data_IF_369702722828
#
_entry.id   IF_369702722828
#
_cell.length_a   1.000
_cell.length_b   1.000
_cell.length_c   1.000
_cell.angle_alpha   90.00
_cell.angle_beta   90.00
_cell.angle_gamma   90.00
#
_symmetry.space_group_name_H-M   'P 1'
#
loop_
_entity.id
_entity.type
_entity.pdbx_description
1 polymer ?
#
# COMPACT_ATOMS: atom_id res chain seq x y z
N UNK A 1 -24.11 1.66 25.27
CA UNK A 1 -24.05 2.59 23.64
C UNK A 1 -22.58 3.06 24.24
N UNK A 2 -21.18 2.59 23.86
CA UNK A 2 -19.96 3.15 24.09
C UNK A 2 -20.10 4.84 23.41
N UNK A 3 -19.83 5.56 24.62
CA UNK A 3 -19.57 7.00 24.30
C UNK A 3 -18.54 7.39 23.60
N UNK A 4 -18.39 7.66 21.79
CA UNK A 4 -17.16 7.68 21.37
C UNK A 4 -17.08 9.21 20.97
N UNK A 5 -18.20 9.81 21.90
CA UNK A 5 -17.38 11.70 21.37
C UNK A 5 -16.22 11.76 22.49
N UNK A 6 -15.63 10.92 23.51
CA UNK A 6 -15.00 11.13 24.47
C UNK A 6 -13.66 10.18 24.04
N UNK A 7 -13.18 9.43 22.71
CA UNK A 7 -12.36 8.49 22.47
C UNK A 7 -11.66 9.34 21.55
N UNK A 8 -10.00 9.91 22.03
CA UNK A 8 -9.23 10.10 21.50
C UNK A 8 -8.03 9.42 21.23
N UNK A 9 -7.49 9.39 19.43
CA UNK A 9 -6.55 8.47 19.49
C UNK A 9 -4.83 9.54 18.87
N UNK A 10 -3.86 8.22 18.67
CA UNK A 10 -2.47 8.35 18.82
C UNK A 10 -2.15 9.04 17.35
N UNK A 11 -2.72 7.63 16.47
CA UNK A 11 -1.82 7.30 15.61
C UNK A 11 -3.74 7.31 14.34
N UNK A 12 -3.34 7.41 13.30
CA UNK A 12 -4.53 6.90 12.02
C UNK A 12 -3.63 5.76 11.35
N UNK A 13 -4.85 5.46 11.23
CA UNK A 13 -4.20 3.83 10.08
C UNK A 13 -5.46 4.10 8.73
N UNK A 14 -4.67 3.35 7.76
CA UNK A 14 -5.41 4.09 6.67
C UNK A 14 -5.08 2.59 5.71
N UNK A 15 -5.91 2.11 5.09
CA UNK A 15 -5.85 0.94 4.02
C UNK A 15 -5.46 2.33 2.73
N UNK A 16 -4.34 2.12 2.09
CA UNK A 16 -4.51 3.60 1.54
C UNK A 16 -4.02 2.90 -0.03
N UNK A 17 -4.54 2.50 -1.29
CA UNK A 17 -4.32 2.10 -2.61
C UNK A 17 -4.81 3.17 -3.24
N UNK A 18 -3.92 2.77 -4.95
CA UNK A 18 -4.10 3.87 -5.29
C UNK A 18 -5.41 4.08 -6.23
N UNK A 19 -5.41 2.79 -6.65
CA UNK A 19 -7.45 2.84 -7.50
C UNK A 19 -7.43 1.02 -7.08
N UNK A 20 -8.07 1.75 -5.41
CA UNK A 20 -9.20 0.30 -4.80
C UNK A 20 -8.21 -0.64 -5.01
N UNK A 21 -8.11 -1.73 -5.52
CA UNK A 21 -7.14 -3.05 -4.92
C UNK A 21 -6.60 -3.20 -6.42
N UNK A 22 -6.82 -2.41 -7.70
CA UNK A 22 -6.49 -2.67 -8.85
C UNK A 22 -4.98 -2.10 -9.08
N UNK A 23 -4.89 -2.16 -10.22
CA UNK A 23 -3.46 -1.53 -10.92
C UNK A 23 -3.62 0.18 -10.76
N UNK A 24 -2.61 0.58 -10.68
CA UNK A 24 -2.34 1.94 -10.39
C UNK A 24 -3.17 2.80 -11.69
N UNK A 25 -2.47 2.01 -13.08
CA UNK A 25 -2.65 3.03 -14.48
C UNK A 25 -4.30 2.73 -14.89
N UNK A 26 -4.92 2.06 -13.98
CA UNK A 26 -6.47 2.54 -13.83
C UNK A 26 -6.94 3.99 -12.75
N UNK A 27 -6.07 4.42 -12.39
CA UNK A 27 -6.59 5.99 -11.92
C UNK A 27 -5.92 6.93 -12.86
N UNK A 28 -6.62 7.69 -12.78
CA UNK A 28 -6.73 9.28 -13.93
C UNK A 28 -5.23 9.40 -13.96
N UNK A 29 -4.78 9.62 -12.87
CA UNK A 29 -2.82 10.27 -13.35
C UNK A 29 -1.54 8.84 -12.60
N UNK A 30 -2.30 7.33 -12.62
CA UNK A 30 -1.63 6.50 -12.44
C UNK A 30 -1.41 6.30 -10.87
N UNK A 31 -0.19 6.20 -10.57
CA UNK A 31 0.31 6.07 -9.14
C UNK A 31 0.65 7.44 -8.74
N UNK A 32 1.13 8.58 -9.27
CA UNK A 32 0.64 9.63 -8.87
C UNK A 32 -0.51 10.19 -7.93
N UNK A 33 -1.88 9.52 -8.37
CA UNK A 33 -2.97 9.86 -7.42
C UNK A 33 -2.94 9.74 -6.09
N UNK A 34 -1.94 8.72 -5.69
CA UNK A 34 -1.64 8.67 -3.97
C UNK A 34 -1.26 9.85 -3.59
N UNK A 35 -0.18 10.84 -4.04
CA UNK A 35 -0.13 11.98 -4.09
C UNK A 35 -1.44 12.96 -3.10
N UNK A 36 -2.27 12.86 -4.03
CA UNK A 36 -3.44 13.78 -3.83
C UNK A 36 -4.54 13.18 -2.59
N UNK A 37 -4.47 11.33 -2.71
CA UNK A 37 -5.01 11.21 -1.35
C UNK A 37 -4.03 11.24 -0.22
N UNK A 38 -2.89 11.37 -0.18
CA UNK A 38 -1.90 11.70 0.90
C UNK A 38 -2.39 12.74 1.37
N UNK A 39 -2.42 13.77 0.38
CA UNK A 39 -2.77 15.24 0.87
C UNK A 39 -4.05 15.29 1.58
N UNK A 40 -5.13 14.61 0.96
CA UNK A 40 -6.75 14.42 1.69
C UNK A 40 -7.02 14.25 2.56
N UNK A 41 -6.03 12.75 2.61
CA UNK A 41 -6.17 12.20 4.30
C UNK A 41 -5.07 12.97 5.45
N UNK A 42 -3.98 13.74 4.93
CA UNK A 42 -3.40 14.35 5.97
C UNK A 42 -4.48 15.49 6.59
N UNK A 43 -5.32 16.21 5.36
CA UNK A 43 -6.24 17.15 5.66
C UNK A 43 -7.31 17.00 6.29
N UNK A 44 -7.89 15.95 6.35
CA UNK A 44 -8.99 15.07 7.55
C UNK A 44 -8.24 14.80 8.57
N UNK A 45 -7.26 14.32 8.75
CA UNK A 45 -6.53 13.93 10.11
C UNK A 45 -6.68 15.36 11.18
N UNK A 46 -5.43 16.36 10.16
CA UNK A 46 -5.81 17.35 10.59
C UNK A 46 -6.68 18.49 10.91
N UNK A 47 -7.78 18.25 10.50
CA UNK A 47 -9.57 18.99 10.64
C UNK A 47 -9.98 17.60 11.77
N UNK A 48 -9.69 16.71 12.12
CA UNK A 48 -10.18 15.94 13.44
C UNK A 48 -10.27 16.35 14.78
N UNK A 49 -11.00 16.72 15.73
CA UNK A 49 -11.12 16.89 17.08
C UNK A 49 -10.81 15.28 18.13
N UNK A 50 -10.52 14.59 17.51
CA UNK A 50 -9.96 13.59 18.21
C UNK A 50 -8.80 12.57 18.30
N UNK A 51 -7.78 13.43 16.96
CA UNK A 51 -6.69 12.73 16.90
C UNK A 51 -5.76 14.03 17.72
N UNK A 52 -4.59 12.69 18.85
CA UNK A 52 -3.66 13.94 19.46
C UNK A 52 -2.00 14.14 18.89
N UNK A 53 -2.33 13.43 17.80
CA UNK A 53 -1.11 13.66 16.58
C UNK A 53 -1.52 13.82 15.59
N UNK A 54 -0.84 14.13 14.27
CA UNK A 54 -1.10 13.70 13.02
C UNK A 54 0.00 12.61 12.00
N UNK A 55 0.58 11.58 13.02
CA UNK A 55 0.92 10.53 12.43
C UNK A 55 -0.08 9.62 11.78
N UNK A 56 0.18 9.13 10.81
CA UNK A 56 -0.42 8.84 9.38
C UNK A 56 0.34 6.82 9.45
N UNK A 57 -0.10 5.78 9.85
CA UNK A 57 0.29 4.98 8.96
C UNK A 57 -0.69 4.13 8.11
N UNK A 58 -0.06 3.71 7.28
CA UNK A 58 -0.61 3.02 5.99
C UNK A 58 -0.35 1.44 5.90
N UNK A 59 -1.63 1.09 6.81
CA UNK A 59 -1.61 -0.37 7.23
C UNK A 59 -1.77 -0.98 6.49
N UNK A 60 -2.17 -1.12 5.15
CA UNK A 60 -2.04 -2.12 3.66
C UNK A 60 -2.26 -1.46 2.54
N UNK A 61 -1.17 -1.94 1.53
CA UNK A 61 -1.38 -1.83 0.44
C UNK A 61 -0.32 -2.78 -0.57
N UNK A 62 -0.99 -3.13 -1.96
CA UNK A 62 -0.15 -3.91 -2.53
C UNK A 62 -1.05 -4.15 -4.19
N UNK A 63 -0.54 -4.51 -5.25
CA UNK A 63 -1.36 -5.21 -5.89
C UNK A 63 -1.00 -6.74 -6.03
N UNK A 64 -2.37 -6.62 -6.96
CA UNK A 64 -2.59 -8.63 -7.42
C UNK A 64 -1.58 -8.74 -8.86
N UNK A 65 -0.74 -9.92 -8.52
CA UNK A 65 0.00 -10.15 -9.85
C UNK A 65 -0.44 -10.60 -11.28
N UNK A 66 -0.60 -10.51 -12.38
CA UNK A 66 -0.90 -11.14 -13.47
C UNK A 66 -0.75 -12.53 -13.87
N UNK A 67 -1.11 -13.55 -14.58
CA UNK A 67 -1.15 -14.53 -14.77
C UNK A 67 -1.09 -15.52 -13.64
N UNK A 68 -1.30 -15.39 -12.84
CA UNK A 68 -1.28 -15.86 -11.33
C UNK A 68 -2.81 -16.53 -11.04
N UNK A 69 -3.75 -16.54 -11.50
CA UNK A 69 -5.64 -17.24 -11.34
C UNK A 69 -4.96 -18.63 -11.06
N UNK A 70 -5.98 -19.27 -9.91
CA UNK A 70 -7.04 -18.16 -9.22
C UNK A 70 -6.65 -17.71 -8.44
N UNK A 71 -5.63 -17.19 -8.00
CA UNK A 71 -5.12 -16.81 -6.74
C UNK A 71 -5.23 -15.32 -6.79
N UNK A 72 -5.04 -14.46 -7.77
CA UNK A 72 -5.34 -13.29 -7.82
C UNK A 72 -6.66 -12.75 -7.52
N UNK A 73 -6.40 -11.97 -6.33
CA UNK A 73 -7.71 -11.60 -5.73
C UNK A 73 -8.76 -10.59 -6.43
N UNK A 74 -8.54 -10.83 -7.83
CA UNK A 74 -9.40 -9.38 -8.74
C UNK A 74 -9.25 -10.14 -10.06
N UNK A 75 -9.86 -9.56 -10.84
CA UNK A 75 -10.29 -9.77 -12.81
C UNK A 75 -8.36 -9.63 -13.37
N UNK A 76 -7.96 -10.12 -14.10
CA UNK A 76 -6.82 -10.05 -14.79
C UNK A 76 -6.73 -8.66 -15.44
N UNK A 77 -7.33 -8.13 -15.47
CA UNK A 77 -7.25 -6.37 -15.81
C UNK A 77 -6.91 -5.12 -14.77
N UNK A 78 -7.12 -5.49 -13.35
CA UNK A 78 -6.42 -5.18 -12.13
C UNK A 78 -5.11 -5.23 -11.57
N UNK A 79 -4.83 -6.55 -12.25
CA UNK A 79 -3.47 -6.84 -12.32
C UNK A 79 -2.29 -6.62 -12.90
N UNK A 80 -1.31 -6.51 -12.06
CA UNK A 80 -0.07 -5.70 -12.89
C UNK A 80 1.23 -6.67 -13.23
N UNK A 81 2.19 -6.43 -13.92
CA UNK A 81 2.92 -7.37 -13.96
C UNK A 81 4.14 -7.50 -12.92
N UNK A 82 4.83 -8.19 -12.72
CA UNK A 82 5.98 -8.17 -11.47
C UNK A 82 6.97 -7.16 -12.18
N UNK A 83 7.46 -6.50 -12.89
CA UNK A 83 7.92 -5.73 -13.55
C UNK A 83 7.28 -4.17 -13.09
N UNK A 84 6.00 -3.92 -13.38
CA UNK A 84 5.46 -3.13 -12.66
C UNK A 84 5.14 -3.20 -11.36
N UNK A 85 4.09 -3.84 -10.57
CA UNK A 85 4.41 -4.42 -8.98
C UNK A 85 5.61 -3.47 -8.63
N UNK A 86 7.17 -3.78 -9.13
CA UNK A 86 7.99 -3.49 -8.08
C UNK A 86 8.42 -1.94 -8.45
N UNK A 87 7.91 -1.57 -10.09
CA UNK A 87 8.05 -0.10 -10.06
C UNK A 87 7.12 0.75 -9.21
N UNK A 88 6.11 0.05 -9.14
CA UNK A 88 4.90 1.49 -8.58
C UNK A 88 4.94 1.05 -7.03
N UNK A 89 5.55 0.10 -6.53
CA UNK A 89 5.82 -0.09 -5.13
C UNK A 89 6.76 0.75 -4.40
N UNK A 90 8.39 0.95 -5.64
CA UNK A 90 9.04 1.75 -5.14
C UNK A 90 9.04 3.47 -5.25
N UNK A 91 7.78 3.59 -6.27
CA UNK A 91 7.20 5.20 -6.57
C UNK A 91 6.21 5.31 -4.89
N UNK A 92 5.67 4.54 -4.55
CA UNK A 92 4.71 4.29 -3.82
C UNK A 92 5.56 4.78 -2.51
N UNK A 93 6.96 3.62 -2.05
CA UNK A 93 7.13 4.37 -1.25
C UNK A 93 7.91 5.65 -1.23
N UNK A 94 9.08 6.30 -2.68
CA UNK A 94 9.19 7.81 -2.34
C UNK A 94 8.30 8.77 -2.63
N UNK A 95 7.03 8.34 -3.03
CA UNK A 95 6.43 9.28 -2.43
C UNK A 95 5.53 9.75 -1.13
N UNK A 96 5.39 8.59 -0.94
CA UNK A 96 5.40 8.85 1.01
C UNK A 96 5.93 9.20 1.61
N UNK A 97 7.54 8.75 1.44
CA UNK A 97 8.79 9.50 1.76
C UNK A 97 8.42 10.81 1.50
N UNK A 98 8.17 11.50 0.35
CA UNK A 98 8.41 12.86 0.04
C UNK A 98 7.88 13.61 0.54
N UNK A 99 6.09 12.90 0.92
CA UNK A 99 5.26 13.98 1.33
C UNK A 99 5.15 14.72 2.57
N UNK A 100 6.58 13.94 3.41
CA UNK A 100 6.50 13.76 4.74
C UNK A 100 5.19 13.72 5.22
N UNK A 101 3.95 13.29 5.04
CA UNK A 101 2.80 13.10 5.94
C UNK A 101 2.37 11.66 6.50
N UNK A 102 3.33 10.47 5.92
CA UNK A 102 2.91 9.28 6.09
C UNK A 102 4.42 8.99 7.37
N UNK A 103 4.02 8.36 8.22
CA UNK A 103 5.32 7.73 9.30
C UNK A 103 5.44 6.85 9.13
N UNK A 104 4.27 5.78 8.76
CA UNK A 104 5.05 4.33 7.93
C UNK A 104 4.29 3.91 7.27
N UNK A 105 4.61 2.95 6.48
CA UNK A 105 4.22 2.34 5.71
C UNK A 105 4.29 0.38 5.62
N UNK A 106 3.11 -0.12 5.43
CA UNK A 106 3.26 -1.62 5.84
C UNK A 106 2.88 -2.49 4.38
N UNK A 107 3.96 -3.12 3.89
CA UNK A 107 3.18 -3.58 3.13
C UNK A 107 2.61 -5.17 2.95
N UNK A 108 1.63 -5.11 2.71
CA UNK A 108 0.43 -6.13 2.47
C UNK A 108 0.79 -7.36 0.97
N UNK A 109 1.38 -8.47 1.20
CA UNK A 109 2.04 -9.40 2.48
C UNK A 109 3.25 -9.69 2.26
N UNK A 110 3.93 -10.16 2.94
CA UNK A 110 5.18 -11.05 3.01
C UNK A 110 4.93 -12.39 2.26
N UNK A 111 4.42 -13.12 2.32
CA UNK A 111 4.26 -14.46 1.70
C UNK A 111 2.59 -14.40 1.25
N UNK A 112 2.34 -14.63 0.00
CA UNK A 112 0.66 -14.95 -0.48
C UNK A 112 0.72 -14.71 -1.70
N UNK A 113 0.41 -16.27 -2.21
CA UNK A 113 0.07 -16.38 -3.45
C UNK A 113 -0.83 -15.18 -4.52
N UNK A 114 0.05 -14.92 -5.64
CA UNK A 114 -0.53 -14.00 -6.73
C UNK A 114 -1.12 -12.60 -6.10
N UNK A 115 -0.39 -12.24 -4.46
CA UNK A 115 -0.39 -10.59 -4.53
C UNK A 115 1.17 -9.90 -3.72
N UNK A 116 1.64 -11.26 -2.76
CA UNK A 116 3.45 -11.37 -2.31
C UNK A 116 3.88 -11.02 -2.64
N UNK A 117 5.03 -10.52 -2.21
CA UNK A 117 6.29 -10.09 -2.45
C UNK A 117 7.22 -12.15 -3.01
N UNK A 118 6.91 -12.82 -1.97
CA UNK A 118 6.83 -14.20 -2.37
C UNK A 118 5.51 -14.59 -2.31
N UNK A 119 5.60 -15.94 -3.61
CA UNK A 119 4.49 -17.06 -3.28
C UNK A 119 4.92 -17.92 -3.57
N UNK A 120 4.52 -19.00 -2.51
CA UNK A 120 4.61 -20.33 -1.76
C UNK A 120 3.69 -21.32 -2.44
N UNK A 121 3.17 -21.02 -3.71
CA UNK A 121 2.58 -22.25 -4.79
C UNK A 121 2.80 -23.46 -4.67
N UNK A 122 2.47 -24.40 -4.72
CA UNK A 122 2.92 -25.90 -5.20
C UNK A 122 4.24 -26.48 -3.85
N UNK A 123 3.99 -25.92 -2.87
CA UNK A 123 5.51 -25.87 -2.02
C UNK A 123 6.37 -25.47 -2.27
N UNK A 124 7.03 -24.43 -3.44
CA UNK A 124 7.85 -24.09 -3.63
C UNK A 124 7.73 -22.54 -3.04
N UNK A 125 8.70 -21.72 -2.76
CA UNK A 125 9.11 -20.91 -2.52
C UNK A 125 10.17 -20.14 -3.44
N UNK A 126 8.45 -18.85 -4.00
CA UNK A 126 9.57 -18.18 -5.57
C UNK A 126 9.02 -16.53 -4.74
N UNK A 127 10.42 -16.46 -4.90
CA UNK A 127 10.97 -15.24 -4.33
C UNK A 127 10.72 -14.00 -5.96
N UNK A 128 9.70 -13.05 -5.55
CA UNK A 128 9.45 -11.94 -6.88
C UNK A 128 10.64 -10.86 -6.97
N UNK A 129 10.95 -10.19 -7.82
CA UNK A 129 11.38 -8.94 -8.00
C UNK A 129 11.41 -8.29 -7.11
N UNK A 130 10.05 -7.87 -7.04
CA UNK A 130 9.60 -6.66 -6.03
C UNK A 130 9.95 -7.44 -4.39
N UNK A 131 10.12 -8.54 -4.06
CA UNK A 131 11.04 -9.05 -2.75
C UNK A 131 12.28 -8.53 -2.90
N UNK A 132 13.41 -8.22 -3.71
CA UNK A 132 14.67 -7.80 -4.03
C UNK A 132 14.52 -6.97 -3.52
N UNK A 133 13.94 -5.98 -4.48
CA UNK A 133 13.44 -4.23 -4.34
C UNK A 133 12.99 -4.10 -3.05
N UNK A 134 12.26 -4.86 -2.27
CA UNK A 134 11.68 -4.10 -0.68
C UNK A 134 12.89 -4.39 0.15
N UNK A 135 13.76 -5.71 -0.08
CA UNK A 135 14.81 -5.94 1.24
C UNK A 135 15.77 -4.89 0.55
N UNK A 136 16.06 -3.92 -0.33
CA UNK A 136 17.18 -3.04 -0.87
C UNK A 136 16.95 -1.68 -0.06
N UNK A 137 15.35 -1.28 -0.28
CA UNK A 137 14.70 0.01 0.71
C UNK A 137 15.03 -0.36 2.21
N UNK A 138 14.64 -1.59 2.64
CA UNK A 138 14.56 -1.62 3.94
C UNK A 138 16.55 -2.14 4.37
N UNK A 139 17.42 -1.84 3.97
CA UNK A 139 18.65 -1.56 4.42
C UNK A 139 19.28 -0.56 3.93
N UNK A 140 18.55 0.66 3.43
CA UNK A 140 19.26 2.10 3.24
C UNK A 140 17.68 2.49 3.38
N UNK A 141 17.56 2.82 4.85
CA UNK A 141 16.67 3.28 5.60
C UNK A 141 17.36 3.62 6.97
#
# INVERSE_FOLDING_TARGET
MFNLKKIKYDITSALLYVDRRGAPQNSQYGIFDLKNKIDMLFSLVKMSPKTLSDDIYITEVNWPISNTAPYAPTSEKECVSCDDYTKYMLDYFKIAQDSRKIKRVYWHQLIASGYGLVDNRDGKILKYPQFYAFKEILQNV
#
